data_IF_900512907994
#
_entry.id   IF_900512907994
#
_cell.length_a   1.000
_cell.length_b   1.000
_cell.length_c   1.000
_cell.angle_alpha   90.00
_cell.angle_beta   90.00
_cell.angle_gamma   90.00
#
_symmetry.space_group_name_H-M   'P 1'
#
loop_
_entity.id
_entity.type
_entity.pdbx_description
1 polymer ?
#
# COMPACT_ATOMS: atom_id res chain seq x y z
N UNK A 1 10.90 -20.13 0.87
CA UNK A 1 10.30 -20.55 1.58
C UNK A 1 9.76 -21.76 1.86
N UNK A 2 9.48 -21.83 2.73
CA UNK A 2 9.13 -23.76 3.38
C UNK A 2 7.45 -23.67 4.26
N UNK A 3 7.18 -24.80 4.21
CA UNK A 3 5.90 -25.36 4.98
C UNK A 3 6.29 -24.86 6.02
N UNK A 4 7.24 -25.80 6.62
CA UNK A 4 7.82 -25.11 8.25
C UNK A 4 7.98 -24.24 8.57
N UNK A 5 9.00 -23.52 7.95
CA UNK A 5 8.98 -22.14 8.39
C UNK A 5 7.79 -21.38 8.48
N UNK A 6 6.74 -21.50 7.24
CA UNK A 6 5.52 -20.42 7.68
C UNK A 6 4.88 -21.36 8.89
N UNK A 7 5.38 -22.09 9.45
CA UNK A 7 4.26 -23.15 10.46
C UNK A 7 4.78 -22.85 11.67
N UNK A 8 5.76 -22.41 11.89
CA UNK A 8 6.76 -21.90 12.83
C UNK A 8 6.56 -20.31 12.42
N UNK A 9 6.28 -19.60 11.52
CA UNK A 9 6.05 -18.35 12.07
C UNK A 9 4.69 -17.49 12.19
N UNK A 10 3.92 -18.47 11.89
CA UNK A 10 2.54 -18.15 11.62
C UNK A 10 2.06 -18.83 13.41
N UNK A 11 2.54 -19.76 14.37
CA UNK A 11 2.38 -20.24 15.45
C UNK A 11 3.13 -18.85 16.23
N UNK A 12 3.97 -18.41 15.82
CA UNK A 12 4.83 -17.25 16.79
C UNK A 12 4.00 -15.80 16.70
N UNK A 13 3.46 -15.93 15.40
CA UNK A 13 2.23 -14.15 15.29
C UNK A 13 0.74 -15.00 16.00
N UNK A 14 0.53 -16.05 15.81
CA UNK A 14 -1.20 -16.52 16.42
C UNK A 14 -0.37 -16.19 18.06
N UNK A 15 0.26 -16.41 18.77
CA UNK A 15 0.73 -16.40 20.28
C UNK A 15 0.88 -15.12 20.63
N UNK A 16 0.99 -14.31 19.90
CA UNK A 16 0.94 -12.96 20.38
C UNK A 16 -0.02 -11.87 19.79
N UNK A 17 -1.03 -12.20 18.67
CA UNK A 17 -1.94 -11.22 17.79
C UNK A 17 -3.15 -12.01 18.71
N UNK A 18 -3.21 -12.88 19.09
CA UNK A 18 -4.64 -13.68 19.45
C UNK A 18 -5.01 -12.68 21.33
N UNK A 19 -4.01 -12.94 21.83
CA UNK A 19 -4.35 -12.12 23.16
C UNK A 19 -4.15 -10.70 22.99
N UNK A 20 -3.44 -10.34 22.07
CA UNK A 20 -3.19 -8.60 22.06
C UNK A 20 -5.31 -8.18 21.20
N UNK A 21 -5.46 -9.17 20.57
CA UNK A 21 -7.07 -9.24 20.13
C UNK A 21 -7.97 -9.09 20.76
N UNK A 22 -7.74 -9.90 21.77
CA UNK A 22 -8.83 -10.47 22.63
C UNK A 22 -8.68 -9.01 24.17
N UNK A 23 -7.52 -8.49 24.07
CA UNK A 23 -7.38 -7.60 24.95
C UNK A 23 -7.63 -5.89 24.67
N UNK A 24 -7.71 -6.02 23.38
CA UNK A 24 -8.33 -4.90 22.40
C UNK A 24 -9.90 -4.67 22.37
N UNK A 25 -10.39 -6.28 22.29
CA UNK A 25 -11.73 -6.27 22.24
C UNK A 25 -12.37 -5.97 23.46
N UNK A 26 -11.91 -5.68 24.56
CA UNK A 26 -12.80 -5.75 25.84
C UNK A 26 -12.50 -4.22 25.88
N UNK A 27 -11.74 -3.34 25.02
CA UNK A 27 -12.26 -1.67 25.24
C UNK A 27 -12.95 -1.43 24.42
N UNK A 28 -13.41 0.09 24.79
CA UNK A 28 -14.21 0.51 24.09
C UNK A 28 -13.87 0.83 22.62
N UNK A 29 -14.56 0.92 21.70
CA UNK A 29 -14.70 0.90 20.16
C UNK A 29 -13.84 2.40 20.16
N UNK A 30 -12.77 2.38 19.28
CA UNK A 30 -12.69 3.50 19.51
C UNK A 30 -12.90 4.76 17.88
N UNK A 31 -13.22 6.16 18.42
CA UNK A 31 -13.40 6.75 17.46
C UNK A 31 -13.18 7.47 15.80
N UNK A 32 -13.72 6.83 15.32
CA UNK A 32 -13.38 6.42 13.29
C UNK A 32 -14.02 7.57 12.93
N UNK A 33 -14.83 8.29 13.31
CA UNK A 33 -15.41 9.38 12.98
C UNK A 33 -14.74 10.13 12.10
N UNK A 34 -13.68 10.51 11.92
CA UNK A 34 -12.84 10.82 11.03
C UNK A 34 -12.57 10.51 9.96
N UNK A 35 -12.05 8.90 9.90
CA UNK A 35 -12.37 8.45 8.26
C UNK A 35 -13.98 8.32 7.83
N UNK A 36 -14.88 8.99 8.15
CA UNK A 36 -16.43 8.63 7.49
C UNK A 36 -16.85 10.22 7.43
N UNK A 37 -17.59 10.16 6.23
CA UNK A 37 -18.39 11.78 6.04
C UNK A 37 -18.24 11.53 4.16
N UNK A 38 -18.32 13.00 3.99
CA UNK A 38 -18.80 13.11 2.58
C UNK A 38 -17.04 13.78 1.86
N UNK A 39 -15.92 12.74 1.03
CA UNK A 39 -15.25 12.94 0.98
C UNK A 39 -14.90 13.09 -0.55
N UNK A 40 -15.33 14.07 -1.21
CA UNK A 40 -15.18 14.40 -2.83
C UNK A 40 -13.73 13.22 -3.31
N UNK A 41 -14.03 12.96 -4.76
CA UNK A 41 -12.92 11.67 -4.88
C UNK A 41 -11.89 12.40 -5.34
N UNK A 42 -11.72 14.03 -5.86
CA UNK A 42 -10.82 14.70 -6.86
C UNK A 42 -9.73 15.13 -5.30
N UNK A 43 -10.56 15.60 -4.12
CA UNK A 43 -10.26 16.18 -3.19
C UNK A 43 -8.87 14.72 -2.26
N UNK A 44 -9.77 13.95 -2.58
CA UNK A 44 -9.12 12.82 -1.69
C UNK A 44 -8.03 11.82 -2.72
N UNK A 45 -8.13 12.29 -4.18
CA UNK A 45 -6.93 12.10 -5.02
C UNK A 45 -5.83 13.24 -4.77
N UNK A 46 -5.82 14.40 -4.79
CA UNK A 46 -5.15 15.33 -4.73
C UNK A 46 -4.47 14.95 -3.23
N UNK A 47 -5.06 14.44 -2.20
CA UNK A 47 -4.35 14.29 -1.09
C UNK A 47 -3.41 13.24 -0.97
N UNK A 48 -4.19 12.16 -1.15
CA UNK A 48 -3.13 10.42 -1.62
C UNK A 48 -1.86 11.36 -2.54
N UNK A 49 -1.98 11.89 -3.60
CA UNK A 49 -0.94 11.93 -4.45
C UNK A 49 0.03 13.14 -3.72
N UNK A 50 -0.29 14.15 -2.68
CA UNK A 50 0.30 15.16 -2.14
C UNK A 50 1.48 13.74 -1.04
N UNK A 51 0.61 13.26 0.07
CA UNK A 51 0.98 11.69 0.84
C UNK A 51 1.96 11.50 0.29
N UNK A 52 1.88 11.04 -0.96
CA UNK A 52 2.44 9.57 -1.30
C UNK A 52 3.90 10.18 -1.79
N UNK A 53 4.10 11.72 -2.27
CA UNK A 53 4.99 12.55 -2.86
C UNK A 53 5.85 12.75 -1.22
N UNK A 54 5.29 13.03 -1.01
CA UNK A 54 6.27 13.50 0.81
C UNK A 54 7.03 12.01 0.74
N UNK A 55 6.18 10.79 0.91
CA UNK A 55 6.77 9.42 1.21
C UNK A 55 7.88 9.15 -0.08
N UNK A 56 8.00 9.52 -0.60
CA UNK A 56 9.03 9.47 -2.31
C UNK A 56 8.66 8.76 -2.97
N UNK A 57 7.32 9.11 -3.53
CA UNK A 57 6.86 8.28 -4.91
C UNK A 57 7.26 9.24 -5.57
N UNK A 58 7.92 8.44 -6.90
CA UNK A 58 8.13 9.71 -7.64
C UNK A 58 7.65 9.67 -9.19
N UNK A 59 6.83 10.79 -9.08
CA UNK A 59 5.87 11.22 -10.05
C UNK A 59 6.38 11.19 -11.96
N UNK A 60 7.71 11.88 -11.82
CA UNK A 60 8.43 11.71 -13.24
C UNK A 60 8.71 10.11 -13.37
N UNK A 61 8.36 8.97 -12.58
CA UNK A 61 8.53 7.24 -13.17
C UNK A 61 7.40 6.98 -13.07
N UNK A 62 6.30 7.32 -12.84
CA UNK A 62 5.00 7.37 -12.35
C UNK A 62 3.71 7.93 -12.14
N UNK A 63 2.50 7.59 -11.93
CA UNK A 63 1.16 7.77 -12.09
C UNK A 63 0.87 7.63 -11.07
N UNK A 64 -0.62 7.83 -10.50
CA UNK A 64 -1.27 6.99 -9.88
C UNK A 64 -3.85 7.76 -10.89
N UNK A 65 -3.65 6.35 -11.07
CA UNK A 65 -4.56 6.02 -11.55
C UNK A 65 -6.12 5.30 -10.77
N UNK A 66 -7.41 5.04 -11.12
CA UNK A 66 -8.23 4.92 -10.43
C UNK A 66 -8.81 3.13 -11.14
N UNK A 67 -8.61 2.49 -10.26
CA UNK A 67 -9.15 0.84 -10.72
C UNK A 67 -10.18 0.45 -9.61
N UNK A 68 -10.77 -1.05 -10.20
CA UNK A 68 -12.02 -1.73 -9.20
C UNK A 68 -10.90 -2.02 -8.17
N UNK A 69 -9.66 -2.66 -8.45
CA UNK A 69 -9.00 -3.45 -7.26
C UNK A 69 -7.47 -2.69 -7.55
N UNK A 70 -7.11 -2.23 -6.34
CA UNK A 70 -5.68 -1.31 -6.48
C UNK A 70 -4.53 -2.10 -6.63
N UNK A 71 -3.30 -2.03 -7.35
CA UNK A 71 -2.61 -2.59 -7.87
C UNK A 71 -1.31 -1.95 -8.29
N UNK A 72 0.06 -2.13 -8.54
CA UNK A 72 1.25 -1.88 -8.41
C UNK A 72 1.57 -2.36 -9.31
N UNK A 73 2.44 -1.65 -11.00
CA UNK A 73 2.93 -2.26 -12.13
C UNK A 73 4.19 -1.37 -12.72
N UNK A 74 5.02 -2.20 -12.52
CA UNK A 74 6.34 -1.66 -13.44
C UNK A 74 6.08 -2.01 -14.74
N UNK A 75 6.11 -0.78 -15.68
CA UNK A 75 5.87 -1.36 -17.13
C UNK A 75 7.32 -1.41 -17.88
N UNK A 76 8.72 -0.86 -17.21
CA UNK A 76 10.18 -0.51 -17.59
C UNK A 76 10.69 0.22 -16.50
N UNK A 77 11.94 1.03 -16.92
CA UNK A 77 12.49 1.70 -16.25
C UNK A 77 11.87 2.76 -16.34
N UNK A 78 11.63 3.63 -15.10
CA UNK A 78 11.15 5.04 -15.41
C UNK A 78 9.62 4.93 -15.76
N UNK A 79 8.85 4.00 -15.33
CA UNK A 79 7.39 3.87 -15.53
C UNK A 79 6.78 2.57 -14.66
N UNK A 80 6.71 3.61 -13.16
CA UNK A 80 6.15 2.26 -12.45
C UNK A 80 4.74 3.17 -11.88
N UNK A 81 3.37 2.13 -12.45
CA UNK A 81 2.48 2.99 -11.88
C UNK A 81 1.63 2.19 -10.97
N UNK A 82 0.68 3.11 -10.30
CA UNK A 82 -0.39 2.96 -8.96
C UNK A 82 -1.56 3.07 -8.86
N UNK A 83 -2.54 2.31 -8.85
CA UNK A 83 -3.58 2.30 -8.93
C UNK A 83 -4.47 2.52 -7.28
N UNK A 84 -5.68 2.92 -7.55
CA UNK A 84 -6.48 3.01 -5.87
C UNK A 84 -7.91 3.04 -6.49
N UNK A 85 -8.49 2.74 -5.46
CA UNK A 85 -10.19 3.10 -5.21
C UNK A 85 -10.60 3.82 -4.21
N UNK A 86 -11.27 5.16 -4.72
CA UNK A 86 -12.03 6.07 -3.99
C UNK A 86 -13.68 5.55 -3.11
N UNK A 87 -13.81 5.44 -2.37
CA UNK A 87 -15.39 6.14 -1.77
C UNK A 87 -15.29 7.05 -1.51
N UNK A 88 -16.77 7.71 -1.48
CA UNK A 88 -17.06 8.84 -0.98
C UNK A 88 -17.44 9.20 0.40
N UNK A 89 -17.81 8.04 0.84
CA UNK A 89 -18.04 7.83 2.46
C UNK A 89 -17.21 7.45 3.20
N UNK A 90 -15.91 7.19 2.93
CA UNK A 90 -15.12 6.52 3.33
C UNK A 90 -13.48 6.80 3.00
N UNK A 91 -13.05 7.81 3.68
CA UNK A 91 -11.68 8.12 3.46
C UNK A 91 -10.37 7.04 3.33
N UNK A 92 -10.28 6.02 4.31
CA UNK A 92 -9.67 5.07 4.29
C UNK A 92 -9.02 4.12 3.28
N UNK A 93 -10.50 3.97 2.40
CA UNK A 93 -10.00 2.94 1.17
C UNK A 93 -8.98 3.81 0.19
N UNK A 94 -9.69 4.75 -0.14
CA UNK A 94 -8.23 5.61 -1.11
C UNK A 94 -7.20 5.84 -0.58
N UNK A 95 -7.21 6.46 0.54
CA UNK A 95 -5.79 6.98 1.23
C UNK A 95 -4.69 5.56 1.53
N UNK A 96 -5.55 4.45 2.06
CA UNK A 96 -4.28 3.78 2.69
C UNK A 96 -4.21 2.79 0.92
N UNK A 97 -4.78 2.37 0.54
CA UNK A 97 -4.91 1.78 -0.80
C UNK A 97 -3.79 2.54 -1.46
N UNK A 98 -3.65 3.78 -1.64
CA UNK A 98 -2.53 4.53 -2.53
C UNK A 98 -1.49 4.32 -1.37
N UNK A 99 -1.43 4.50 -0.08
CA UNK A 99 0.01 4.32 0.40
C UNK A 99 0.47 3.01 0.65
N UNK A 100 -0.36 1.87 0.37
CA UNK A 100 0.21 0.43 0.27
C UNK A 100 1.14 0.06 -0.74
N UNK A 101 -0.10 0.84 -2.30
CA UNK A 101 0.73 0.46 -3.63
C UNK A 101 2.06 1.36 -3.40
N UNK A 102 2.19 2.80 -3.53
CA UNK A 102 3.08 3.56 -3.27
C UNK A 102 4.30 2.77 -2.48
N UNK A 103 4.62 2.05 -1.83
CA UNK A 103 5.28 1.30 -1.06
C UNK A 103 5.53 0.34 -2.06
N UNK A 104 5.17 -0.49 -2.52
CA UNK A 104 5.36 -1.52 -3.72
C UNK A 104 6.15 -0.54 -5.20
N UNK A 105 5.83 0.48 -5.04
CA UNK A 105 6.32 1.29 -6.33
C UNK A 105 7.74 2.08 -5.64
N UNK A 106 8.00 2.19 -4.58
CA UNK A 106 9.02 3.00 -4.42
C UNK A 106 9.93 1.56 -4.08
N UNK A 107 9.66 -0.02 -3.94
CA UNK A 107 10.62 -0.23 -3.89
C UNK A 107 11.19 -0.95 -5.46
N UNK A 108 10.20 -0.74 -6.42
CA UNK A 108 10.42 -1.07 -7.75
C UNK A 108 11.15 0.28 -8.43
N UNK A 109 10.84 1.76 -8.17
CA UNK A 109 11.72 2.68 -8.68
C UNK A 109 13.14 2.99 -8.06
N UNK A 110 13.60 1.82 -7.06
CA UNK A 110 14.91 2.27 -6.34
C UNK A 110 15.71 1.03 -6.76
N UNK A 111 15.46 0.32 -7.74
CA UNK A 111 16.59 -0.85 -8.26
C UNK A 111 17.46 0.22 -9.28
N UNK A 112 18.38 -0.19 -9.14
CA UNK A 112 19.65 0.07 -9.79
C UNK A 112 19.17 0.37 -11.36
N UNK A 113 19.24 1.12 -12.08
CA UNK A 113 19.03 1.14 -13.64
C UNK A 113 19.93 0.04 -14.55
N UNK A 114 21.40 -0.16 -13.64
CA UNK A 114 22.43 -0.77 -14.30
C UNK A 114 21.88 -2.05 -14.81
N UNK A 115 20.95 -2.58 -14.10
CA UNK A 115 20.65 -3.85 -13.82
C UNK A 115 19.62 -3.92 -15.23
N UNK A 116 18.68 -3.28 -15.69
CA UNK A 116 17.76 -3.03 -16.54
C UNK A 116 18.19 -4.41 -17.46
N UNK A 117 16.92 -4.99 -17.90
CA UNK A 117 16.84 -6.28 -19.16
C UNK A 117 17.20 -7.66 -18.50
N UNK A 118 18.29 -7.44 -17.29
CA UNK A 118 19.04 -8.60 -16.52
C UNK A 118 17.92 -9.46 -15.29
N UNK A 119 18.20 -10.50 -15.11
CA UNK A 119 16.73 -11.16 -14.30
C UNK A 119 17.10 -10.38 -12.66
N UNK A 120 17.90 -9.23 -12.43
CA UNK A 120 17.79 -8.59 -10.87
C UNK A 120 17.04 -7.26 -11.01
N UNK A 121 16.50 -6.97 -12.46
CA UNK A 121 15.87 -5.72 -12.36
C UNK A 121 14.72 -5.79 -12.06
N UNK A 122 14.00 -6.90 -10.74
CA UNK A 122 12.77 -6.69 -10.20
C UNK A 122 12.91 -6.88 -8.47
N UNK A 123 11.88 -6.85 -7.52
CA UNK A 123 12.27 -6.88 -6.46
C UNK A 123 11.51 -8.48 -6.33
N UNK A 124 12.44 -8.58 -4.93
CA UNK A 124 12.54 -10.27 -4.75
C UNK A 124 11.20 -11.04 -4.97
N UNK A 125 10.49 -12.08 -5.28
CA UNK A 125 9.57 -12.36 -5.27
C UNK A 125 9.74 -14.23 -4.67
#
# INVERSE_FOLDING_TARGET
MTVAMVRTLFAELRAGLVPLIEDIGRRPIADDTCLTGDFPEHKQRNFGETVVRAFGYDFGCGRLDKTAHPFMVKLGRGDVRITTRYRSNDLSDGLFSTLHEAGHAMYEQEIDGALEGTPLFHGTT
#
